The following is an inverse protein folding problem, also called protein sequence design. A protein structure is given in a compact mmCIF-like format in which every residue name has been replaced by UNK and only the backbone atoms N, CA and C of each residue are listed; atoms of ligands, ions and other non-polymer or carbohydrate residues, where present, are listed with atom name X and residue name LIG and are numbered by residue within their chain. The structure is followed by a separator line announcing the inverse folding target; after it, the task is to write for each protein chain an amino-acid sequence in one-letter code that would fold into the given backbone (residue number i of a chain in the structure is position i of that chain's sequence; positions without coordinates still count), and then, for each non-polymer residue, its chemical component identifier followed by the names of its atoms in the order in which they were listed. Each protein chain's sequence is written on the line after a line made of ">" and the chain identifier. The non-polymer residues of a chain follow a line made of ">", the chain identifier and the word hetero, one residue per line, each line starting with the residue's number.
data_IF_347958935957
#
_entry.id   IF_347958935957
#
_cell.length_a   1.000
_cell.length_b   1.000
_cell.length_c   1.000
_cell.angle_alpha   90.00
_cell.angle_beta   90.00
_cell.angle_gamma   90.00
#
_symmetry.space_group_name_H-M   'P 1'
#
loop_
_entity.id
_entity.type
_entity.pdbx_description
1 polymer ?
#
# COMPACT_ATOMS: atom_id res chain seq x y z
N UNK A 1 33.40 -22.84 -11.85
CA UNK A 1 33.53 -21.09 -12.24
C UNK A 1 32.77 -20.33 -12.38
N UNK A 2 31.87 -20.51 -13.28
CA UNK A 2 31.06 -19.54 -14.11
C UNK A 2 29.59 -19.29 -12.98
N UNK A 3 29.52 -20.40 -11.78
CA UNK A 3 28.63 -20.27 -11.04
C UNK A 3 28.80 -19.56 -9.99
N UNK A 4 29.96 -19.46 -9.48
CA UNK A 4 30.59 -18.50 -8.14
C UNK A 4 31.02 -17.56 -8.90
N UNK A 5 31.16 -16.60 -9.53
CA UNK A 5 31.03 -15.24 -10.58
C UNK A 5 29.94 -14.92 -10.46
N UNK A 6 28.51 -15.91 -10.95
CA UNK A 6 27.04 -15.66 -10.96
C UNK A 6 26.56 -15.43 -9.55
N UNK A 7 26.88 -16.00 -8.19
CA UNK A 7 26.67 -15.68 -7.02
C UNK A 7 27.42 -14.88 -6.77
N UNK A 8 28.52 -14.49 -7.16
CA UNK A 8 28.65 -12.68 -6.17
C UNK A 8 28.75 -11.80 -7.09
N UNK A 9 28.17 -11.61 -8.18
CA UNK A 9 27.08 -10.78 -9.14
C UNK A 9 25.99 -9.99 -8.08
N UNK A 10 25.18 -11.04 -7.64
CA UNK A 10 23.87 -11.76 -7.30
C UNK A 10 23.62 -10.33 -5.53
N UNK A 11 25.18 -11.47 -4.98
CA UNK A 11 25.38 -11.11 -3.66
C UNK A 11 25.98 -9.53 -3.49
N UNK A 12 26.43 -8.76 -4.16
CA UNK A 12 27.31 -7.61 -4.35
C UNK A 12 25.76 -6.76 -4.74
N UNK A 13 24.82 -7.08 -5.45
CA UNK A 13 23.48 -6.61 -6.14
C UNK A 13 22.83 -6.56 -5.21
N UNK A 14 22.08 -6.94 -4.42
CA UNK A 14 21.91 -7.35 -3.36
C UNK A 14 22.12 -6.29 -1.76
N UNK A 15 23.71 -6.51 -1.96
CA UNK A 15 24.32 -5.79 -0.80
C UNK A 15 23.99 -4.60 -1.09
N UNK A 16 24.50 -3.86 -2.26
CA UNK A 16 24.00 -2.60 -2.76
C UNK A 16 22.10 -1.79 -2.42
N UNK A 17 21.44 -2.69 -2.84
CA UNK A 17 19.89 -2.44 -2.73
C UNK A 17 19.74 -2.25 -0.78
N UNK A 18 20.41 -3.15 -0.05
CA UNK A 18 20.10 -3.64 1.34
C UNK A 18 21.21 -2.27 1.89
N UNK A 19 21.87 -1.67 1.09
CA UNK A 19 22.70 -0.28 1.79
C UNK A 19 22.27 0.81 1.08
N UNK A 20 20.86 1.14 0.23
CA UNK A 20 20.70 1.95 -0.17
C UNK A 20 21.47 2.64 -1.04
N UNK A 21 22.44 2.08 -1.95
CA UNK A 21 24.12 2.59 -2.73
C UNK A 21 23.03 2.86 -4.21
N UNK A 22 22.46 3.70 -4.36
CA UNK A 22 22.54 3.69 -5.74
C UNK A 22 22.98 4.02 -6.94
N UNK A 23 24.23 4.10 -6.40
CA UNK A 23 25.17 4.48 -7.95
C UNK A 23 25.69 2.86 -7.67
N UNK A 24 25.97 2.22 -7.04
CA UNK A 24 26.26 0.96 -7.17
C UNK A 24 25.41 -0.34 -7.58
N UNK A 25 24.10 0.18 -7.14
CA UNK A 25 22.79 -0.49 -7.59
C UNK A 25 22.79 -0.06 -9.09
N UNK A 26 22.84 1.15 -9.97
CA UNK A 26 22.62 1.66 -11.13
C UNK A 26 23.47 1.08 -12.02
N UNK A 27 24.98 0.99 -11.52
CA UNK A 27 25.81 0.12 -12.12
C UNK A 27 25.86 -1.07 -12.05
N UNK A 28 25.14 -2.07 -11.69
CA UNK A 28 24.43 -3.41 -10.97
C UNK A 28 23.65 -3.63 -12.14
N UNK A 29 22.53 -3.05 -11.99
CA UNK A 29 21.31 -3.14 -13.21
C UNK A 29 21.75 -3.18 -14.16
N UNK A 30 22.70 -2.68 -15.05
CA UNK A 30 23.02 -2.62 -16.51
C UNK A 30 23.16 -3.72 -17.12
N UNK A 31 22.33 -4.62 -17.88
CA UNK A 31 22.69 -5.65 -18.33
C UNK A 31 22.15 -7.23 -17.42
N UNK A 32 21.04 -6.76 -16.79
CA UNK A 32 20.99 -7.65 -15.67
C UNK A 32 19.43 -8.68 -16.32
N UNK A 33 19.68 -10.11 -16.05
CA UNK A 33 19.13 -10.69 -16.72
C UNK A 33 17.54 -10.56 -15.51
N UNK A 34 16.55 -9.87 -15.96
CA UNK A 34 15.44 -9.52 -14.98
C UNK A 34 14.69 -10.67 -14.55
N UNK A 35 14.81 -12.57 -14.84
CA UNK A 35 15.03 -13.35 -13.58
C UNK A 35 15.49 -13.38 -12.55
N UNK A 36 16.72 -12.64 -11.94
CA UNK A 36 17.48 -12.49 -11.04
C UNK A 36 17.31 -11.71 -10.16
N UNK A 37 16.21 -10.83 -10.80
CA UNK A 37 15.06 -10.18 -10.16
C UNK A 37 14.43 -10.30 -9.18
N UNK A 38 13.66 -11.50 -10.23
CA UNK A 38 12.44 -12.13 -9.48
C UNK A 38 13.13 -13.58 -8.23
N UNK A 39 14.40 -13.92 -8.93
CA UNK A 39 14.96 -15.21 -8.31
C UNK A 39 14.98 -14.25 -6.72
N UNK A 40 14.65 -15.70 -5.77
CA UNK A 40 15.17 -15.33 -4.38
C UNK A 40 16.35 -15.61 -4.18
N UNK A 41 16.47 -14.57 -3.04
CA UNK A 41 18.30 -14.93 -2.44
C UNK A 41 18.39 -16.44 -1.63
N UNK A 42 19.10 -16.69 -1.40
CA UNK A 42 19.98 -17.57 -0.15
C UNK A 42 18.68 -17.64 1.33
N UNK A 43 18.57 -16.21 1.31
CA UNK A 43 17.13 -16.47 2.41
C UNK A 43 15.74 -16.07 2.43
N UNK A 44 15.29 -16.43 0.80
CA UNK A 44 14.19 -16.78 0.19
C UNK A 44 13.24 -15.42 -0.22
N UNK A 45 14.61 -13.67 -0.36
CA UNK A 45 13.95 -12.70 -0.59
C UNK A 45 14.29 -12.68 -2.12
N UNK A 46 13.42 -11.92 -2.86
CA UNK A 46 13.43 -11.44 -4.32
C UNK A 46 14.47 -9.40 -3.89
N UNK A 47 14.62 -9.17 -5.34
CA UNK A 47 14.77 -7.80 -5.04
C UNK A 47 14.04 -6.74 -4.67
N UNK A 48 12.77 -6.87 -5.15
CA UNK A 48 11.68 -6.37 -4.58
C UNK A 48 11.51 -6.27 -3.03
N UNK A 49 11.24 -7.33 -2.54
CA UNK A 49 11.33 -8.02 -1.22
C UNK A 49 12.48 -7.37 -0.32
N UNK A 50 13.71 -7.77 -0.81
CA UNK A 50 14.99 -7.13 -0.12
C UNK A 50 14.56 -5.26 -0.27
N UNK A 51 14.33 -4.89 -0.89
CA UNK A 51 14.31 -3.23 -1.14
C UNK A 51 12.83 -2.81 -0.16
N UNK A 52 12.24 -3.62 0.22
CA UNK A 52 11.18 -3.20 1.31
C UNK A 52 11.55 -3.11 2.20
N UNK A 53 12.30 -4.22 3.05
CA UNK A 53 12.97 -4.68 4.01
C UNK A 53 13.86 -3.88 4.55
N UNK A 54 14.44 -3.32 3.21
CA UNK A 54 15.60 -2.69 3.80
C UNK A 54 14.99 -0.62 4.08
N UNK A 55 13.87 -1.14 3.79
CA UNK A 55 13.28 0.63 3.92
C UNK A 55 14.19 1.60 2.40
N UNK A 56 14.33 1.13 1.21
CA UNK A 56 15.39 1.69 0.32
C UNK A 56 13.86 2.19 -0.87
N UNK A 57 12.82 3.12 -0.86
CA UNK A 57 12.02 3.39 -1.45
C UNK A 57 12.91 3.88 -3.24
N UNK A 58 13.91 4.53 -3.35
CA UNK A 58 14.43 4.52 -4.36
C UNK A 58 15.00 3.47 -5.31
N UNK A 59 15.97 2.78 -4.26
CA UNK A 59 16.30 0.97 -4.49
C UNK A 59 15.35 0.23 -5.76
N UNK A 60 13.98 0.22 -4.72
CA UNK A 60 12.75 -0.12 -5.41
C UNK A 60 12.43 0.14 -6.47
N UNK A 61 11.84 1.38 -6.65
CA UNK A 61 12.12 2.02 -8.03
C UNK A 61 13.09 1.74 -9.05
N UNK A 62 14.23 1.82 -8.76
CA UNK A 62 15.12 0.75 -9.78
C UNK A 62 14.80 -0.57 -9.96
N UNK A 63 14.59 -1.13 -8.99
CA UNK A 63 14.56 -2.89 -9.37
C UNK A 63 13.49 -3.19 -10.17
N UNK A 64 12.35 -2.03 -9.80
CA UNK A 64 11.14 -2.71 -10.61
C UNK A 64 11.75 -2.05 -11.94
N UNK A 65 11.82 -0.95 -11.84
CA UNK A 65 12.36 -0.38 -13.59
C UNK A 65 13.22 -1.09 -14.43
N UNK A 66 13.74 -2.22 -13.70
CA UNK A 66 15.19 -2.75 -14.13
C UNK A 66 14.16 -4.06 -14.70
N UNK A 67 12.78 -4.55 -14.70
CA UNK A 67 12.02 -5.58 -14.81
C UNK A 67 11.39 -6.44 -13.89
N UNK A 68 12.05 -6.38 -12.69
CA UNK A 68 11.51 -6.84 -11.52
C UNK A 68 9.78 -7.22 -11.16
N UNK A 69 9.14 -8.15 -11.29
CA UNK A 69 8.06 -8.68 -10.81
C UNK A 69 7.14 -8.01 -10.33
N UNK A 70 6.58 -7.07 -10.18
CA UNK A 70 6.03 -5.84 -9.23
C UNK A 70 4.62 -6.81 -8.60
N UNK A 71 4.33 -7.92 -9.45
CA UNK A 71 2.97 -8.60 -9.32
C UNK A 71 3.39 -10.05 -8.64
N UNK A 72 4.53 -10.29 -8.59
CA UNK A 72 4.70 -11.46 -7.52
C UNK A 72 4.84 -11.19 -6.09
N UNK A 73 4.24 -12.30 -4.81
CA UNK A 73 4.31 -12.22 -3.74
C UNK A 73 5.28 -12.48 -2.77
N UNK A 74 5.24 -11.70 -1.95
CA UNK A 74 6.80 -12.23 -1.21
C UNK A 74 6.66 -13.35 -0.87
N UNK A 75 8.30 -13.68 0.06
CA UNK A 75 8.08 -14.50 0.83
C UNK A 75 6.91 -15.47 2.27
N UNK A 76 6.33 -13.81 2.18
CA UNK A 76 5.46 -14.42 3.25
C UNK A 76 4.07 -14.68 2.20
N UNK A 77 4.35 -14.91 1.23
CA UNK A 77 2.72 -15.05 0.29
C UNK A 77 2.01 -13.87 0.35
N UNK A 78 2.42 -13.03 0.09
CA UNK A 78 1.47 -11.09 0.10
C UNK A 78 2.07 -10.43 -0.77
N UNK A 79 1.14 -9.48 -1.19
CA UNK A 79 1.27 -8.57 -1.95
C UNK A 79 2.21 -7.39 -1.50
N UNK A 80 3.29 -6.82 -2.41
CA UNK A 80 4.52 -5.98 -2.42
C UNK A 80 3.34 -4.68 -1.21
N UNK A 81 2.58 -4.51 -1.70
CA UNK A 81 2.15 -3.14 -0.89
C UNK A 81 1.22 -3.62 0.31
N UNK A 82 1.11 -5.09 0.63
CA UNK A 82 0.65 -5.62 2.13
C UNK A 82 2.12 -5.42 2.87
N UNK A 83 3.56 -6.08 2.39
CA UNK A 83 4.39 -5.88 2.83
C UNK A 83 5.03 -4.25 3.22
N UNK A 84 4.85 -3.53 2.37
CA UNK A 84 5.10 -2.03 2.91
C UNK A 84 4.43 -1.69 3.77
N UNK A 85 3.01 -1.97 3.39
CA UNK A 85 2.49 -1.38 5.11
C UNK A 85 2.61 -1.55 6.22
N UNK A 86 3.28 -2.54 6.68
CA UNK A 86 3.85 -3.14 7.72
C UNK A 86 5.42 -2.52 7.99
N UNK A 87 5.60 -1.72 7.40
CA UNK A 87 7.49 -1.23 7.18
C UNK A 87 6.88 0.05 8.12
N UNK A 88 8.23 0.44 8.77
CA UNK A 88 8.29 2.15 9.69
C UNK A 88 8.40 3.31 8.55
N UNK A 89 8.89 2.84 7.35
CA UNK A 89 8.70 3.60 5.96
C UNK A 89 7.60 3.43 4.86
N UNK A 90 6.46 2.89 5.41
CA UNK A 90 5.04 2.77 4.59
C UNK A 90 4.66 3.59 3.73
N UNK A 91 4.43 4.68 4.05
CA UNK A 91 4.25 5.64 3.10
C UNK A 91 5.34 5.40 1.64
N UNK A 92 6.55 6.09 1.94
CA UNK A 92 7.08 6.14 1.08
C UNK A 92 6.98 4.84 0.27
N UNK A 93 7.56 3.66 0.73
CA UNK A 93 7.66 1.79 -0.04
C UNK A 93 6.22 2.21 -0.78
N UNK A 94 5.11 2.37 -0.26
CA UNK A 94 3.63 2.58 -0.97
C UNK A 94 4.04 3.32 -1.94
N UNK A 95 3.97 4.78 -2.04
CA UNK A 95 4.43 5.80 -3.08
C UNK A 95 5.26 4.87 -4.53
N UNK A 96 6.46 4.29 -3.84
CA UNK A 96 7.23 3.57 -4.86
C UNK A 96 6.31 2.81 -5.81
N UNK A 97 5.75 1.77 -5.11
CA UNK A 97 5.06 0.67 -5.64
C UNK A 97 3.98 1.08 -6.40
N UNK A 98 2.75 2.08 -6.07
CA UNK A 98 1.81 2.49 -7.25
C UNK A 98 2.46 3.54 -7.98
N UNK A 99 3.52 4.65 -7.83
CA UNK A 99 4.33 5.02 -8.73
C UNK A 99 5.05 4.25 -9.94
N UNK A 100 4.87 3.12 -9.74
CA UNK A 100 5.84 1.88 -10.83
C UNK A 100 4.66 0.79 -11.50
N UNK A 101 3.59 0.87 -10.80
CA UNK A 101 2.39 0.26 -11.66
C UNK A 101 1.90 -1.08 -10.91
N UNK A 102 2.11 -1.03 -9.70
CA UNK A 102 1.49 -1.87 -8.59
C UNK A 102 0.15 -2.10 -9.20
N UNK A 103 -0.26 -3.50 -9.19
CA UNK A 103 -1.93 -3.25 -9.47
C UNK A 103 -2.62 -2.84 -7.99
N UNK A 104 -3.77 -2.32 -7.99
CA UNK A 104 -4.73 -1.80 -7.66
C UNK A 104 -5.89 -2.75 -7.34
N UNK A 105 -6.26 -3.80 -7.71
CA UNK A 105 -7.18 -4.80 -7.70
C UNK A 105 -6.36 -5.66 -6.81
N UNK A 106 -7.02 -5.67 -5.81
CA UNK A 106 -6.77 -6.60 -4.25
C UNK A 106 -7.66 -7.39 -4.04
N UNK A 107 -8.16 -8.48 -4.48
CA UNK A 107 -9.28 -8.62 -3.73
C UNK A 107 -8.88 -10.06 -2.75
N UNK A 108 -9.07 -9.57 -1.89
CA UNK A 108 -9.25 -10.48 -0.22
C UNK A 108 -9.55 -11.73 -1.16
N UNK A 109 -8.49 -12.68 -1.23
CA UNK A 109 -8.53 -14.26 -0.89
C UNK A 109 -8.72 -14.73 0.40
N UNK A 110 -9.07 -16.00 1.01
CA UNK A 110 -9.68 -15.89 2.45
C UNK A 110 -8.36 -15.81 2.78
N UNK A 111 -7.24 -16.33 2.50
CA UNK A 111 -6.01 -16.20 3.62
C UNK A 111 -5.08 -15.00 3.45
N UNK A 112 -5.83 -13.75 2.50
CA UNK A 112 -5.12 -12.72 2.64
C UNK A 112 -5.52 -11.30 2.88
N UNK A 113 -4.83 -10.56 3.40
CA UNK A 113 -5.28 -9.64 4.77
C UNK A 113 -5.54 -8.85 3.58
N UNK A 114 -7.02 -8.02 3.36
CA UNK A 114 -7.37 -6.90 2.51
C UNK A 114 -6.86 -5.32 2.99
N UNK A 115 -6.55 -4.54 1.36
CA UNK A 115 -5.16 -3.46 1.76
C UNK A 115 -5.72 -2.50 2.93
N UNK A 116 -6.94 -2.33 2.51
CA UNK A 116 -7.89 -0.98 3.66
C UNK A 116 -7.66 -1.60 5.03
N UNK A 117 -8.29 -3.07 5.49
CA UNK A 117 -8.19 -3.43 6.90
C UNK A 117 -6.21 -3.52 7.11
N UNK A 118 -5.89 -3.67 6.32
CA UNK A 118 -3.90 -3.31 6.67
C UNK A 118 -3.83 -2.30 7.19
N UNK A 119 -4.03 -1.42 6.01
CA UNK A 119 -3.91 0.28 6.82
C UNK A 119 -4.28 1.01 8.13
N UNK A 120 -5.62 0.01 8.47
CA UNK A 120 -6.36 0.74 9.84
C UNK A 120 -5.38 -0.32 10.68
N UNK A 121 -4.81 -1.68 10.47
CA UNK A 121 -3.95 -2.45 12.21
C UNK A 121 -2.72 -1.72 11.69
N UNK A 122 -2.37 -1.16 10.54
CA UNK A 122 -0.52 -1.16 10.91
C UNK A 122 -0.46 0.15 11.18
N UNK A 123 -0.75 1.25 10.43
CA UNK A 123 -1.31 2.64 10.29
C UNK A 123 -1.51 3.45 11.46
N UNK A 124 -0.74 4.69 12.13
CA UNK A 124 -1.11 5.76 13.18
C UNK A 124 -2.05 6.51 12.31
N UNK A 125 -3.08 7.24 13.30
CA UNK A 125 -3.97 7.93 12.89
C UNK A 125 -3.31 8.81 11.46
N UNK A 126 -2.54 9.94 12.20
CA UNK A 126 -1.87 10.55 10.91
C UNK A 126 -1.06 9.90 9.69
N UNK A 127 -0.41 8.57 9.85
CA UNK A 127 -0.07 8.58 8.58
C UNK A 127 -1.57 7.35 7.78
N UNK A 128 -2.73 7.07 8.29
CA UNK A 128 -3.79 6.00 8.16
C UNK A 128 -4.76 7.52 6.80
N UNK A 129 -4.89 8.39 7.11
CA UNK A 129 -5.02 9.58 6.24
C UNK A 129 -4.70 9.67 5.19
N UNK A 130 -3.09 9.80 5.11
CA UNK A 130 -2.23 9.98 4.16
C UNK A 130 -1.87 8.78 3.13
N UNK A 131 -2.15 7.11 3.56
CA UNK A 131 -2.07 6.06 2.89
C UNK A 131 -3.64 6.50 2.25
N UNK A 132 -4.59 6.51 2.84
CA UNK A 132 -5.87 6.33 2.22
C UNK A 132 -5.81 7.49 1.06
N UNK A 133 -5.44 8.75 1.32
CA UNK A 133 -5.68 10.07 0.37
C UNK A 133 -4.66 9.07 -0.90
N UNK A 134 -3.38 8.71 -0.12
CA UNK A 134 -2.40 8.15 -1.64
C UNK A 134 -3.39 6.74 -2.50
N UNK A 135 -3.74 5.96 -1.71
CA UNK A 135 -4.88 5.07 -2.66
C UNK A 135 -5.91 5.87 -3.34
N UNK A 136 -6.73 6.57 -2.86
CA UNK A 136 -7.81 7.05 -3.67
C UNK A 136 -7.12 8.06 -4.91
N UNK A 137 -5.57 8.34 -4.73
CA UNK A 137 -4.95 9.40 -5.65
C UNK A 137 -4.78 8.32 -6.98
N UNK A 138 -4.19 6.92 -6.66
CA UNK A 138 -4.23 5.84 -7.65
C UNK A 138 -5.81 4.86 -7.92
N UNK A 139 -6.41 5.28 -7.62
CA UNK A 139 -8.05 4.53 -8.32
C UNK A 139 -8.00 2.97 -7.16
N UNK A 140 -7.64 3.25 -5.98
CA UNK A 140 -8.06 2.14 -4.96
C UNK A 140 -9.22 2.42 -4.65
N UNK A 141 -10.25 1.68 -4.76
CA UNK A 141 -11.88 2.06 -4.24
C UNK A 141 -11.89 1.57 -2.90
N UNK A 142 -11.56 2.57 -1.71
CA UNK A 142 -11.79 2.85 -0.43
C UNK A 142 -13.31 1.59 0.10
N UNK A 143 -14.56 2.04 -1.19
CA UNK A 143 -15.78 1.21 -0.80
C UNK A 143 -15.69 -0.57 -0.50
N UNK A 144 -14.42 -1.25 -1.33
CA UNK A 144 -13.86 -2.33 -1.49
C UNK A 144 -14.38 -2.69 0.14
N UNK A 145 -14.80 -3.84 0.44
CA UNK A 145 -15.49 -4.57 2.01
C UNK A 145 -14.29 -5.96 1.49
N UNK A 146 -13.44 -6.50 2.61
CA UNK A 146 -13.02 -7.37 2.83
C UNK A 146 -14.09 -8.44 3.04
N UNK A 147 -13.47 -10.04 3.66
CA UNK A 147 -13.95 -11.21 3.98
C UNK A 147 -15.27 -10.85 5.23
N UNK A 148 -15.48 -9.84 5.77
CA UNK A 148 -15.91 -9.81 6.75
C UNK A 148 -17.43 -8.85 6.53
N UNK A 149 -17.65 -8.17 5.13
CA UNK A 149 -18.37 -7.18 4.46
C UNK A 149 -17.44 -5.87 5.24
N UNK A 150 -16.31 -5.51 5.56
CA UNK A 150 -15.76 -4.37 6.20
C UNK A 150 -15.77 -3.21 5.46
N UNK A 151 -15.93 -2.21 4.92
CA UNK A 151 -15.26 -1.15 4.16
C UNK A 151 -14.48 -0.10 5.23
N UNK A 152 -13.92 0.76 4.00
CA UNK A 152 -13.12 1.93 5.22
C UNK A 152 -13.78 2.48 6.10
N UNK A 153 -15.34 2.96 5.68
CA UNK A 153 -16.08 3.62 6.53
C UNK A 153 -16.23 2.88 7.86
N UNK A 154 -16.57 1.45 7.92
CA UNK A 154 -16.76 0.71 9.30
C UNK A 154 -15.89 0.54 9.82
N UNK A 155 -14.52 0.73 9.31
CA UNK A 155 -13.45 0.36 10.17
C UNK A 155 -13.29 2.18 10.82
N UNK A 156 -13.36 3.21 10.16
CA UNK A 156 -13.17 4.21 10.76
C UNK A 156 -14.28 4.44 11.98
N UNK A 157 -15.50 4.04 11.48
CA UNK A 157 -16.52 4.28 12.84
C UNK A 157 -15.97 3.83 14.58
N UNK A 158 -15.12 2.62 13.99
CA UNK A 158 -15.08 1.96 15.55
C UNK A 158 -13.73 2.83 15.90
N UNK A 159 -13.14 3.88 15.39
CA UNK A 159 -12.14 4.48 15.51
C UNK A 159 -12.60 5.75 16.88
N UNK A 160 -13.97 6.27 15.86
CA UNK A 160 -14.58 7.26 16.67
C UNK A 160 -14.17 8.77 16.40
N UNK A 161 -13.07 8.38 15.35
CA UNK A 161 -12.05 9.84 14.58
C UNK A 161 -12.94 10.33 13.61
N UNK A 162 -13.57 11.99 14.21
CA UNK A 162 -14.24 12.63 13.29
C UNK A 162 -13.42 13.22 12.59
N UNK A 163 -12.37 12.98 12.67
CA UNK A 163 -11.42 14.26 10.97
C UNK A 163 -11.09 13.18 10.09
N UNK A 164 -11.06 11.48 10.06
CA UNK A 164 -11.18 10.17 9.85
C UNK A 164 -12.32 10.38 9.02
N UNK A 165 -13.42 10.32 9.87
CA UNK A 165 -14.99 9.89 9.16
C UNK A 165 -15.35 11.30 8.07
N UNK A 166 -14.91 12.52 8.72
CA UNK A 166 -14.55 13.51 7.70
C UNK A 166 -14.11 13.29 6.33
N UNK A 167 -12.81 12.92 6.37
CA UNK A 167 -11.74 12.61 5.29
C UNK A 167 -12.50 11.81 4.09
N UNK A 168 -12.83 10.35 5.12
CA UNK A 168 -13.30 9.69 4.07
C UNK A 168 -15.13 10.22 3.52
N UNK A 169 -15.88 10.79 4.35
CA UNK A 169 -16.93 11.20 3.86
C UNK A 169 -16.60 12.01 2.56
N UNK A 170 -15.71 13.50 3.08
CA UNK A 170 -15.41 14.29 2.00
C UNK A 170 -15.29 13.44 0.56
N UNK A 171 -14.33 12.36 0.66
CA UNK A 171 -13.72 11.81 -0.51
C UNK A 171 -14.72 11.11 -1.51
N UNK A 172 -16.15 10.73 -0.98
CA UNK A 172 -17.44 10.49 -1.43
C UNK A 172 -16.81 8.77 -1.44
N UNK A 173 -17.14 8.06 -0.39
CA UNK A 173 -17.00 6.81 0.41
C UNK A 173 -18.73 6.79 0.34
N UNK A 174 -19.37 5.19 -0.27
CA UNK A 174 -20.34 5.00 0.12
C UNK A 174 -21.08 5.37 1.54
N UNK A 175 -22.00 5.72 1.99
CA UNK A 175 -22.55 5.96 3.96
C UNK A 175 -24.05 4.97 3.51
N UNK A 176 -24.05 4.15 4.45
CA UNK A 176 -25.02 3.98 4.81
C UNK A 176 -26.37 4.51 4.97
N UNK A 177 -27.59 3.80 4.35
CA UNK A 177 -29.08 4.22 4.65
C UNK A 177 -29.69 4.33 6.10
N UNK A 178 -29.08 3.84 6.94
CA UNK A 178 -29.35 4.00 8.13
C UNK A 178 -28.06 3.30 9.03
N UNK A 179 -27.55 4.30 9.53
CA UNK A 179 -26.39 4.41 10.67
C UNK A 179 -26.73 3.43 11.67
N UNK A 180 -25.38 2.82 12.56
CA UNK A 180 -25.51 2.19 13.49
C UNK A 180 -26.32 2.17 14.37
N UNK A 181 -26.83 1.42 14.67
CA UNK A 181 -27.94 1.78 16.68
C UNK A 181 -26.30 1.93 18.12
N UNK A 182 -25.44 0.81 17.41
CA UNK A 182 -24.17 0.79 18.34
C UNK A 182 -23.29 2.37 18.51
N UNK A 183 -24.07 3.23 17.13
CA UNK A 183 -23.13 4.40 17.35
C UNK A 183 -23.60 5.61 18.31
N UNK A 184 -22.50 5.95 18.96
CA UNK A 184 -22.98 7.61 20.07
C UNK A 184 -23.46 8.48 18.99
N UNK A 185 -25.02 9.12 19.78
CA UNK A 185 -25.58 9.66 18.95
C UNK A 185 -24.99 11.08 18.74
N UNK A 186 -24.21 11.61 19.30
CA UNK A 186 -23.10 12.82 19.18
C UNK A 186 -22.49 12.57 17.86
N UNK A 187 -21.27 11.36 17.29
CA UNK A 187 -20.85 10.95 16.35
C UNK A 187 -21.48 10.61 15.27
N UNK A 188 -23.08 10.07 15.68
CA UNK A 188 -23.99 10.32 14.47
C UNK A 188 -24.58 11.27 13.79
N UNK A 189 -24.99 12.43 14.57
CA UNK A 189 -25.10 13.63 14.40
C UNK A 189 -24.39 14.35 13.68
N UNK A 190 -22.73 14.04 13.96
CA UNK A 190 -21.54 14.53 13.26
C UNK A 190 -21.46 14.07 11.57
N UNK A 191 -21.23 12.98 11.51
CA UNK A 191 -21.57 11.91 10.33
C UNK A 191 -22.44 12.55 9.72
N UNK A 192 -24.02 12.35 9.73
CA UNK A 192 -24.93 12.66 9.30
C UNK A 192 -24.69 14.64 8.78
N UNK A 193 -24.60 15.34 9.53
CA UNK A 193 -24.33 17.02 9.07
C UNK A 193 -22.99 16.68 7.86
N UNK A 194 -21.64 15.80 7.95
CA UNK A 194 -20.66 15.71 7.42
C UNK A 194 -21.32 14.98 5.85
N UNK A 195 -22.24 14.67 5.69
CA UNK A 195 -22.87 13.94 4.18
C UNK A 195 -23.62 14.97 3.81
N UNK A 196 -24.28 15.62 4.29
CA UNK A 196 -25.33 16.83 4.40
C UNK A 196 -24.23 18.07 3.73
N UNK A 197 -23.12 17.99 4.31
CA UNK A 197 -22.51 19.21 4.04
C UNK A 197 -21.72 18.65 2.53
N UNK A 198 -21.39 17.58 2.65
CA UNK A 198 -21.27 16.92 1.03
C UNK A 198 -21.62 16.98 -0.15
N UNK A 199 -23.23 16.84 0.26
CA UNK A 199 -24.16 16.67 -1.13
C UNK A 199 -24.29 18.27 -1.10
N UNK A 200 -24.22 19.59 -0.21
CA UNK A 200 -24.55 20.98 -0.64
C UNK A 200 -23.21 21.05 -1.71
N UNK A 201 -22.44 20.88 -1.01
CA UNK A 201 -21.08 21.09 -1.73
C UNK A 201 -21.31 20.78 -3.32
N UNK A 202 -21.46 19.47 -3.71
CA UNK A 202 -21.75 18.66 -5.13
C UNK A 202 -23.21 19.18 -6.03
N UNK A 203 -24.04 19.88 -4.94
CA UNK A 203 -25.39 20.85 -5.59
C UNK A 203 -24.24 22.03 -6.57
N UNK A 204 -23.61 22.77 -6.15
CA UNK A 204 -22.77 23.66 -5.91
C UNK A 204 -21.70 23.72 -7.24
N UNK A 205 -21.38 22.25 -7.36
CA UNK A 205 -20.14 21.85 -8.50
C UNK A 205 -20.57 20.95 -9.45
N UNK A 206 -22.21 20.86 -9.81
CA UNK A 206 -22.82 20.32 -10.69
C UNK A 206 -23.39 21.42 -11.71
N UNK A 207 -23.06 21.71 -13.00
CA UNK A 207 -23.56 22.86 -13.78
C UNK A 207 -24.89 23.11 -14.21
#
# INVERSE_FOLDING_TARGET
>A
MLTLFKKQKISKLFKAIKAGDLAALAKRLQNIDSAILNDQTDQQLSAIETAILAQQPKALIMVIAAGANIEQLSSTNEPYLLLALKQVQSLPLINALLQSGSSTEYKAQEENTHLIAACFKHCSVTELMLHLSRFIEYGIDLNQEDSQGLSALNYALETQNKELLNFLIASGVQTPAQWPQSLPEELKQHVKRAVDDLRIRQMFLSP
#
